data_IF_569488302171
#
_entry.id   IF_569488302171
#
_cell.length_a   1.000
_cell.length_b   1.000
_cell.length_c   1.000
_cell.angle_alpha   90.00
_cell.angle_beta   90.00
_cell.angle_gamma   90.00
#
_symmetry.space_group_name_H-M   'P 1'
#
loop_
_entity.id
_entity.type
_entity.pdbx_description
1 polymer ?
#
# COMPACT_ATOMS: atom_id res chain seq x y z
N UNK A 1 4.30 26.12 49.61
CA UNK A 1 5.19 26.35 48.32
C UNK A 1 5.73 27.71 47.70
N UNK A 2 5.13 28.87 47.95
CA UNK A 2 5.89 30.35 47.23
C UNK A 2 6.63 30.63 48.16
N UNK A 3 6.94 30.44 49.47
CA UNK A 3 7.75 30.63 50.24
C UNK A 3 9.52 30.05 49.99
N UNK A 4 9.49 28.03 49.91
CA UNK A 4 10.43 27.43 49.73
C UNK A 4 11.15 28.03 48.17
N UNK A 5 9.80 28.43 47.14
CA UNK A 5 10.55 28.53 45.86
C UNK A 5 11.54 29.78 45.98
N UNK A 6 11.28 30.74 46.63
CA UNK A 6 12.46 32.11 46.98
C UNK A 6 13.69 31.73 48.05
N UNK A 7 14.02 30.86 48.36
CA UNK A 7 15.30 30.30 48.65
C UNK A 7 16.40 29.84 47.55
N UNK A 8 15.52 28.96 46.58
CA UNK A 8 16.97 28.40 46.07
C UNK A 8 17.47 29.38 45.21
N UNK A 9 18.82 28.98 45.10
CA UNK A 9 19.78 29.77 43.88
C UNK A 9 19.37 29.85 42.57
N UNK A 10 19.46 31.26 41.88
CA UNK A 10 18.73 31.51 40.56
C UNK A 10 19.00 30.67 39.68
N UNK A 11 20.06 29.71 39.89
CA UNK A 11 20.79 28.96 38.93
C UNK A 11 19.67 27.67 38.60
N UNK A 12 19.24 27.06 40.03
CA UNK A 12 18.04 26.19 40.38
C UNK A 12 16.86 26.28 40.05
N UNK A 13 16.55 27.62 40.13
CA UNK A 13 15.21 28.09 39.68
C UNK A 13 14.73 28.21 38.08
N UNK A 14 15.96 28.47 37.63
CA UNK A 14 16.41 28.59 35.69
C UNK A 14 16.34 26.89 35.14
N UNK A 15 17.10 26.11 35.92
CA UNK A 15 17.39 25.21 35.82
C UNK A 15 15.68 23.92 35.81
N UNK A 16 15.33 24.19 37.25
CA UNK A 16 13.62 23.97 37.41
C UNK A 16 12.94 24.05 35.84
N UNK A 17 12.60 25.82 35.84
CA UNK A 17 11.87 26.43 34.63
C UNK A 17 12.43 25.20 33.53
N UNK A 18 13.70 25.55 32.85
CA UNK A 18 13.94 24.80 31.57
C UNK A 18 13.91 23.14 31.15
N UNK A 19 13.96 22.35 33.06
CA UNK A 19 13.38 21.09 32.77
C UNK A 19 11.89 21.50 32.82
N UNK A 20 10.75 21.95 33.46
CA UNK A 20 9.80 21.86 33.24
C UNK A 20 8.87 22.42 31.88
N UNK A 21 9.58 23.23 30.83
CA UNK A 21 9.27 23.50 29.67
C UNK A 21 9.90 22.48 28.64
N UNK A 22 11.34 21.71 28.90
CA UNK A 22 11.11 20.58 27.89
C UNK A 22 10.04 19.69 28.10
N UNK A 23 9.96 19.15 29.30
CA UNK A 23 8.97 18.13 29.58
C UNK A 23 7.32 18.72 29.28
N UNK A 24 6.99 19.58 29.34
CA UNK A 24 5.61 20.25 28.82
C UNK A 24 5.77 20.49 27.13
N UNK A 25 7.29 20.57 26.53
CA UNK A 25 7.42 20.26 25.14
C UNK A 25 7.46 18.94 24.92
N UNK A 26 8.01 17.90 25.40
CA UNK A 26 7.33 16.72 25.11
C UNK A 26 6.17 16.26 25.42
N UNK A 27 5.57 16.82 26.67
CA UNK A 27 3.49 16.32 26.96
C UNK A 27 3.21 16.66 25.44
N UNK A 28 3.25 17.97 25.18
CA UNK A 28 2.92 18.85 23.59
C UNK A 28 3.12 17.86 22.14
N UNK A 29 4.02 17.40 22.55
CA UNK A 29 4.97 16.56 20.71
C UNK A 29 4.22 15.61 21.00
N UNK A 30 3.73 14.45 22.25
CA UNK A 30 3.30 13.38 22.46
C UNK A 30 1.90 13.54 22.04
N UNK A 31 1.06 14.72 22.73
CA UNK A 31 -0.64 15.01 22.62
C UNK A 31 -0.81 14.93 21.05
N UNK A 32 -0.13 16.08 20.60
CA UNK A 32 0.23 16.14 19.03
C UNK A 32 0.52 15.19 18.00
N UNK A 33 1.34 14.17 18.46
CA UNK A 33 1.50 13.04 17.69
C UNK A 33 0.61 11.89 17.76
N UNK A 34 0.17 11.79 19.18
CA UNK A 34 -1.10 10.85 18.95
C UNK A 34 -2.13 11.57 18.20
N UNK A 35 -2.86 12.63 18.93
CA UNK A 35 -4.35 13.34 18.14
C UNK A 35 -4.10 13.52 16.56
N UNK A 36 -2.54 13.59 15.43
CA UNK A 36 -2.19 13.15 14.50
C UNK A 36 -2.26 12.00 14.24
N UNK A 37 -1.77 10.92 15.11
CA UNK A 37 -2.17 9.13 14.32
C UNK A 37 -3.35 8.71 14.58
N UNK A 38 -4.51 9.46 15.54
CA UNK A 38 -5.61 8.93 15.47
C UNK A 38 -6.71 9.79 14.89
N UNK A 39 -6.91 9.84 13.61
CA UNK A 39 -7.78 10.81 12.99
C UNK A 39 -9.38 10.64 12.78
N UNK A 40 -10.17 11.14 13.15
CA UNK A 40 -11.34 11.17 13.70
C UNK A 40 -12.13 10.56 12.48
N UNK A 41 -12.77 8.97 12.28
CA UNK A 41 -13.05 8.56 11.45
C UNK A 41 -14.54 7.91 11.51
N UNK A 42 -14.97 7.31 10.35
CA UNK A 42 -16.41 6.42 11.02
C UNK A 42 -15.29 4.93 9.60
N UNK A 43 -15.28 4.00 10.60
CA UNK A 43 -14.87 2.75 10.17
C UNK A 43 -15.85 1.33 10.10
N UNK A 44 -15.87 0.95 8.93
CA UNK A 44 -16.81 -0.24 8.82
C UNK A 44 -15.81 -1.30 8.51
N UNK A 45 -15.91 -2.10 9.24
CA UNK A 45 -15.24 -3.87 9.21
C UNK A 45 -15.86 -4.74 8.38
N UNK A 46 -14.85 -5.25 7.39
CA UNK A 46 -15.36 -6.63 6.74
C UNK A 46 -16.62 -7.03 5.88
N UNK A 47 -16.40 -5.40 5.15
CA UNK A 47 -17.53 -5.30 4.13
C UNK A 47 -17.71 -6.68 2.89
N UNK A 48 -18.27 -7.88 3.21
CA UNK A 48 -17.77 -8.98 1.73
C UNK A 48 -17.94 -8.27 -0.11
N UNK A 49 -17.29 -7.85 -0.32
CA UNK A 49 -16.86 -7.75 -2.05
C UNK A 49 -16.74 -9.87 -2.99
N UNK A 50 -16.92 -10.29 -2.09
CA UNK A 50 -16.50 -11.42 -2.90
C UNK A 50 -16.56 -13.06 -2.15
N UNK A 51 -15.94 -13.90 -2.48
CA UNK A 51 -15.87 -15.18 -1.84
C UNK A 51 -14.74 -16.36 -2.72
N UNK A 52 -14.09 -17.15 -1.77
CA UNK A 52 -13.00 -17.70 -2.50
C UNK A 52 -13.05 -19.25 -1.29
N UNK A 53 -13.18 -20.19 -2.09
CA UNK A 53 -12.85 -21.49 -1.30
C UNK A 53 -14.29 -21.38 0.23
N UNK A 54 -14.90 -20.95 -0.41
CA UNK A 54 -16.11 -20.58 0.89
C UNK A 54 -15.69 -19.84 2.29
N UNK A 55 -14.50 -19.00 1.93
CA UNK A 55 -14.01 -17.82 2.27
C UNK A 55 -14.73 -16.32 2.39
N UNK A 56 -14.95 -15.62 2.95
CA UNK A 56 -15.47 -13.70 2.32
C UNK A 56 -14.09 -13.26 2.36
N UNK A 57 -14.04 -12.70 0.83
CA UNK A 57 -13.08 -11.89 0.89
C UNK A 57 -13.32 -9.97 1.45
N UNK A 58 -12.74 -9.89 2.11
CA UNK A 58 -13.06 -8.33 2.62
C UNK A 58 -12.81 -6.79 2.38
N UNK A 59 -13.16 -6.06 3.07
CA UNK A 59 -12.84 -4.62 2.55
C UNK A 59 -13.04 -3.90 3.89
N UNK A 60 -12.12 -3.37 4.58
CA UNK A 60 -12.22 -2.38 5.87
C UNK A 60 -12.76 -0.96 4.98
N UNK A 61 -13.89 -0.31 5.13
CA UNK A 61 -14.24 1.30 4.94
C UNK A 61 -13.60 2.45 5.97
N UNK A 62 -12.82 3.11 5.64
CA UNK A 62 -12.61 4.05 7.24
C UNK A 62 -12.49 5.75 6.14
N UNK A 63 -13.90 6.32 6.22
CA UNK A 63 -14.01 7.29 5.99
C UNK A 63 -13.99 8.76 6.82
N UNK A 64 -13.25 9.89 6.44
CA UNK A 64 -13.09 10.61 7.58
C UNK A 64 -13.66 11.78 7.46
N UNK A 65 -14.31 12.47 8.50
CA UNK A 65 -14.82 13.69 8.52
C UNK A 65 -15.24 14.20 7.27
N UNK A 66 -14.28 14.90 6.82
CA UNK A 66 -14.57 15.87 5.59
C UNK A 66 -13.86 15.10 4.51
N UNK A 67 -14.57 14.05 3.93
CA UNK A 67 -14.12 13.39 2.86
C UNK A 67 -13.59 14.28 1.65
N UNK A 68 -12.59 13.98 0.49
CA UNK A 68 -12.40 14.54 -0.27
C UNK A 68 -13.03 14.14 -1.70
N UNK A 69 -13.40 13.07 -1.54
CA UNK A 69 -14.47 12.20 -3.26
C UNK A 69 -13.53 11.17 -4.03
N UNK A 70 -12.08 11.68 -2.79
CA UNK A 70 -10.97 10.06 -3.56
C UNK A 70 -10.76 8.95 -2.78
N UNK A 71 -10.67 7.78 -3.57
CA UNK A 71 -10.90 6.87 -2.37
C UNK A 71 -9.27 6.32 -3.05
N UNK A 72 -8.52 5.43 -1.85
CA UNK A 72 -7.19 4.68 -1.65
C UNK A 72 -7.60 4.15 -1.40
N UNK A 73 -7.05 2.32 -2.11
CA UNK A 73 -7.36 1.00 -1.84
C UNK A 73 -5.70 0.64 -0.96
N UNK A 74 -5.48 0.32 0.01
CA UNK A 74 -4.63 -0.63 0.56
C UNK A 74 -4.75 -1.55 0.59
N UNK A 75 -3.60 -2.45 -0.26
CA UNK A 75 -3.18 -3.69 -0.21
C UNK A 75 -2.77 -4.79 0.96
N UNK A 76 -3.71 -4.90 1.69
CA UNK A 76 -3.31 -5.17 3.03
C UNK A 76 -2.66 -7.12 3.02
N UNK A 77 -1.61 -6.99 2.94
CA UNK A 77 -0.51 -7.93 2.56
C UNK A 77 0.89 -8.16 3.08
N UNK A 78 1.40 -8.67 3.72
CA UNK A 78 2.73 -9.04 3.80
C UNK A 78 2.76 -10.17 3.59
N UNK A 79 4.34 -10.96 2.64
CA UNK A 79 4.64 -12.31 2.24
C UNK A 79 3.51 -12.54 1.59
N UNK A 80 2.44 -12.24 1.06
CA UNK A 80 0.96 -12.50 0.20
C UNK A 80 0.42 -13.26 1.38
N UNK A 81 0.35 -12.59 2.67
CA UNK A 81 -0.72 -13.14 3.62
C UNK A 81 -1.34 -11.95 4.31
N UNK A 82 -2.54 -12.01 3.95
CA UNK A 82 -3.37 -10.60 4.42
C UNK A 82 -4.03 -11.04 6.21
N UNK A 83 -4.54 -9.58 6.33
CA UNK A 83 -4.82 -9.58 7.60
C UNK A 83 -6.77 -9.78 7.93
N UNK A 84 -6.90 -10.03 8.66
CA UNK A 84 -8.91 -10.03 8.79
C UNK A 84 -9.34 -8.77 8.60
N UNK A 85 -10.30 -8.56 9.01
CA UNK A 85 -11.41 -7.26 9.48
C UNK A 85 -10.46 -6.86 10.39
N UNK A 86 -10.43 -5.24 10.74
CA UNK A 86 -9.81 -4.20 11.42
C UNK A 86 -8.04 -4.77 11.97
N UNK A 87 -7.22 -5.29 10.90
CA UNK A 87 -5.70 -5.32 10.58
C UNK A 87 -4.95 -4.15 10.07
N UNK A 88 -5.69 -3.33 9.54
CA UNK A 88 -5.18 -2.01 9.15
C UNK A 88 -5.11 -0.84 10.40
N UNK A 89 -3.86 -0.83 11.00
CA UNK A 89 -4.16 0.40 12.12
C UNK A 89 -4.22 1.51 11.05
N UNK A 90 -5.00 2.52 11.74
CA UNK A 90 -5.15 3.29 11.35
C UNK A 90 -4.78 5.06 11.54
N UNK A 91 -3.26 4.62 12.66
CA UNK A 91 -2.08 5.69 11.98
C UNK A 91 -1.17 5.41 11.37
N UNK A 92 -1.27 4.64 10.70
CA UNK A 92 -0.14 3.76 9.40
C UNK A 92 -1.15 4.85 7.85
N UNK A 93 -2.29 5.08 7.88
CA UNK A 93 -2.79 5.72 7.57
C UNK A 93 -3.62 7.27 7.50
N UNK A 94 -2.93 7.40 8.68
CA UNK A 94 -3.25 8.76 8.91
C UNK A 94 -3.22 10.32 8.31
N UNK A 95 -2.29 10.32 7.24
CA UNK A 95 -1.88 11.22 6.07
C UNK A 95 -3.15 11.04 5.45
N UNK A 96 -3.36 10.18 4.84
CA UNK A 96 -4.43 9.86 3.84
C UNK A 96 -5.70 10.58 4.58
N UNK A 97 -6.16 9.75 5.52
CA UNK A 97 -7.35 10.12 6.45
C UNK A 97 -7.73 11.79 6.66
N UNK A 98 -6.25 11.95 7.04
CA UNK A 98 -6.06 13.57 7.17
C UNK A 98 -6.00 14.37 5.97
N UNK A 99 -5.98 14.14 4.70
CA UNK A 99 -5.92 14.46 3.39
C UNK A 99 -7.44 14.68 2.46
N UNK A 100 -8.02 13.84 3.50
CA UNK A 100 -9.38 13.66 3.33
C UNK A 100 -10.20 12.41 2.72
N UNK A 101 -9.21 11.41 1.98
CA UNK A 101 -9.24 10.39 1.29
C UNK A 101 -9.87 9.47 2.18
N UNK A 102 -10.88 8.71 1.25
CA UNK A 102 -11.70 7.62 1.87
C UNK A 102 -10.62 6.30 1.67
N UNK A 103 -10.11 5.76 2.90
CA UNK A 103 -9.27 4.60 2.75
C UNK A 103 -10.10 3.22 2.37
N UNK A 104 -9.75 2.42 1.68
CA UNK A 104 -10.25 0.93 1.63
C UNK A 104 -8.78 -0.39 2.10
N UNK A 105 -9.39 -0.47 3.51
CA UNK A 105 -8.49 -1.98 3.52
C UNK A 105 -8.42 -2.89 2.75
N UNK A 106 -8.25 -3.36 1.74
CA UNK A 106 -8.85 -4.72 0.41
C UNK A 106 -7.62 -5.80 1.48
N UNK A 107 -8.81 -7.03 1.95
CA UNK A 107 -8.02 -8.11 2.23
C UNK A 107 -8.16 -9.41 1.28
N UNK A 108 -7.30 -9.96 1.00
CA UNK A 108 -7.42 -11.39 0.42
C UNK A 108 -7.29 -12.55 1.12
N UNK A 109 -7.56 -13.89 0.49
CA UNK A 109 -7.36 -15.39 1.21
C UNK A 109 -5.58 -15.34 1.39
N UNK A 110 -5.06 -15.52 2.38
CA UNK A 110 -3.38 -15.79 2.32
C UNK A 110 -3.03 -16.76 2.01
N UNK A 111 -2.17 -16.70 1.57
CA UNK A 111 -1.00 -17.94 0.76
C UNK A 111 -0.60 -18.94 2.37
N UNK A 112 -0.72 -20.15 2.62
CA UNK A 112 -0.66 -21.19 1.21
C UNK A 112 -2.60 -21.67 0.76
N UNK A 113 -3.47 -21.06 1.50
CA UNK A 113 -4.73 -21.16 1.07
C UNK A 113 -5.55 -20.66 -0.18
N UNK A 114 -4.94 -19.99 -0.40
CA UNK A 114 -5.03 -19.19 -1.59
C UNK A 114 -3.50 -19.03 -2.50
N UNK A 115 -3.78 -19.23 -3.69
CA UNK A 115 -2.36 -18.78 -4.68
C UNK A 115 -1.84 -17.24 -4.82
N UNK A 116 -0.63 -16.88 -5.35
CA UNK A 116 -0.79 -15.30 -5.02
C UNK A 116 -1.39 -15.03 -6.59
N UNK A 117 -1.61 -15.98 -7.76
CA UNK A 117 -2.73 -15.87 -8.55
C UNK A 117 -4.28 -15.23 -7.93
N UNK A 118 -4.34 -16.32 -7.24
CA UNK A 118 -5.87 -15.79 -6.35
C UNK A 118 -6.03 -14.42 -6.06
N UNK A 119 -4.80 -14.25 -5.05
CA UNK A 119 -4.47 -12.94 -4.51
C UNK A 119 -4.71 -11.75 -5.43
N UNK A 120 -3.84 -11.94 -6.85
CA UNK A 120 -4.40 -10.48 -7.85
C UNK A 120 -5.44 -10.73 -8.41
N UNK A 121 -6.33 -12.07 -8.42
CA UNK A 121 -7.79 -12.02 -9.06
C UNK A 121 -8.99 -11.63 -8.11
N UNK A 122 -8.14 -11.52 -6.82
CA UNK A 122 -9.16 -11.35 -5.89
C UNK A 122 -9.37 -9.49 -5.47
N UNK A 123 -8.04 -8.69 -5.18
CA UNK A 123 -7.84 -7.34 -5.60
C UNK A 123 -8.02 -7.06 -6.73
N UNK A 124 -7.89 -6.99 -7.49
CA UNK A 124 -8.56 -6.65 -8.89
C UNK A 124 -10.48 -7.03 -8.67
N UNK A 125 -11.01 -7.64 -8.03
CA UNK A 125 -12.49 -7.71 -7.81
C UNK A 125 -12.87 -6.59 -6.57
N UNK A 126 -11.39 -6.74 -5.87
CA UNK A 126 -12.01 -5.61 -4.75
C UNK A 126 -11.98 -4.85 -5.29
N UNK A 127 -10.84 -3.78 -6.05
CA UNK A 127 -11.24 -2.41 -6.70
C UNK A 127 -12.44 -2.35 -7.85
N UNK A 128 -13.07 -3.22 -8.43
CA UNK A 128 -14.39 -3.20 -9.03
C UNK A 128 -15.37 -3.36 -8.19
N UNK A 129 -15.38 -3.55 -7.06
CA UNK A 129 -16.24 -3.54 -5.95
C UNK A 129 -16.13 -2.39 -5.33
N UNK A 130 -15.23 -1.61 -4.96
CA UNK A 130 -14.89 0.01 -4.96
C UNK A 130 -15.45 1.04 -5.65
N UNK A 131 -15.37 0.67 -7.06
CA UNK A 131 -15.72 1.28 -7.93
C UNK A 131 -17.28 1.07 -7.90
N UNK A 132 -17.95 0.46 -8.13
CA UNK A 132 -19.36 -0.02 -8.61
C UNK A 132 -20.06 0.34 -7.28
N UNK A 133 -19.56 0.34 -5.85
CA UNK A 133 -20.15 1.01 -4.79
C UNK A 133 -19.50 2.94 -4.42
N UNK A 134 -19.04 3.53 -5.40
CA UNK A 134 -18.30 4.48 -5.28
C UNK A 134 -19.36 5.84 -4.80
N UNK A 135 -20.63 5.52 -5.42
CA UNK A 135 -21.31 6.65 -4.45
C UNK A 135 -21.60 5.77 -3.56
N UNK A 136 -22.41 5.32 -2.71
CA UNK A 136 -21.96 4.29 -1.35
C UNK A 136 -21.32 4.74 -0.42
N UNK A 137 -20.00 5.11 -0.95
CA UNK A 137 -18.96 5.68 -0.28
C UNK A 137 -18.45 7.00 -0.43
N UNK A 138 -19.27 7.85 -1.20
CA UNK A 138 -19.02 9.43 -1.53
C UNK A 138 -17.97 9.61 -2.07
N UNK A 139 -17.35 8.29 -2.85
CA UNK A 139 -15.93 8.53 -3.93
C UNK A 139 -16.48 8.60 -5.50
N UNK A 140 -15.77 9.33 -6.06
CA UNK A 140 -15.25 9.78 -7.75
C UNK A 140 -14.95 8.18 -8.16
N UNK A 141 -15.76 7.32 -8.71
CA UNK A 141 -15.39 6.16 -9.35
C UNK A 141 -14.02 6.21 -10.02
N UNK A 142 -13.57 7.41 -11.05
CA UNK A 142 -12.62 7.26 -11.79
C UNK A 142 -11.48 8.24 -11.16
N UNK A 143 -11.57 8.17 -9.74
CA UNK A 143 -10.40 8.63 -8.72
C UNK A 143 -9.67 7.71 -7.70
N UNK A 144 -9.40 6.88 -8.16
CA UNK A 144 -9.25 5.62 -6.93
C UNK A 144 -7.91 5.20 -7.29
N UNK A 145 -6.80 5.87 -5.72
CA UNK A 145 -5.57 5.06 -6.28
C UNK A 145 -5.37 4.48 -4.87
N UNK A 146 -4.05 3.63 -5.38
CA UNK A 146 -3.56 2.48 -4.66
C UNK A 146 -2.40 2.55 -3.72
N UNK A 147 -1.85 1.96 -2.46
CA UNK A 147 -1.11 1.80 -2.15
C UNK A 147 -1.08 0.30 -0.83
N UNK A 148 0.56 -0.19 -1.16
CA UNK A 148 1.17 -1.18 -0.18
C UNK A 148 2.56 -0.90 0.10
N UNK A 149 2.62 -2.17 0.85
CA UNK A 149 4.31 -2.41 0.69
C UNK A 149 4.55 -3.61 0.71
N UNK A 150 5.80 -4.54 0.07
CA UNK A 150 6.50 -5.52 -0.31
C UNK A 150 5.76 -6.67 -1.26
N UNK A 151 4.76 -7.64 -0.77
CA UNK A 151 4.04 -8.00 -0.82
C UNK A 151 2.69 -7.12 -1.66
N UNK A 152 2.20 -6.38 -0.80
CA UNK A 152 1.12 -5.63 -1.17
C UNK A 152 1.52 -4.45 -1.74
N UNK A 153 3.03 -3.77 -2.15
CA UNK A 153 3.07 -3.53 -3.34
C UNK A 153 3.11 -3.60 -4.49
N UNK A 154 3.80 -5.21 -4.56
CA UNK A 154 3.62 -6.34 -5.80
C UNK A 154 2.16 -6.14 -6.34
N UNK A 155 1.36 -6.90 -5.16
CA UNK A 155 -0.44 -6.67 -5.94
C UNK A 155 -0.67 -5.14 -6.02
N UNK A 156 -0.07 -4.25 -5.59
CA UNK A 156 -0.56 -2.55 -6.49
C UNK A 156 -0.27 -2.52 -7.68
N UNK A 157 1.58 -2.84 -8.24
CA UNK A 157 1.57 -3.15 -9.15
C UNK A 157 0.78 -4.17 -10.59
N UNK A 158 0.73 -5.09 -10.13
CA UNK A 158 -0.14 -5.94 -10.62
C UNK A 158 -1.96 -5.39 -11.20
N UNK A 159 -2.17 -5.14 -10.43
CA UNK A 159 -3.24 -3.73 -10.65
C UNK A 159 -2.79 -2.80 -11.69
N UNK A 160 -1.74 -1.86 -11.11
CA UNK A 160 -1.07 -1.22 -12.51
C UNK A 160 -1.25 -1.46 -14.08
N UNK A 161 -0.38 -2.62 -13.98
CA UNK A 161 -0.42 -3.57 -14.85
C UNK A 161 -0.92 -4.50 -15.87
N UNK A 162 -1.90 -4.54 -14.98
CA UNK A 162 -3.26 -5.78 -15.46
C UNK A 162 -4.55 -5.31 -15.30
N UNK A 163 -4.86 -3.69 -14.53
CA UNK A 163 -6.11 -3.62 -14.40
C UNK A 163 -7.22 -3.03 -15.51
N UNK A 164 -8.36 -3.34 -15.82
CA UNK A 164 -8.48 -3.00 -16.55
C UNK A 164 -10.34 -2.92 -16.76
N UNK A 165 -10.62 -2.75 -17.96
CA UNK A 165 -12.39 -3.14 -18.30
C UNK A 165 -12.55 -4.63 -17.76
N UNK A 166 -14.25 -4.91 -17.03
CA UNK A 166 -14.53 -6.03 -17.18
C UNK A 166 -14.80 -6.63 -17.78
N UNK A 167 -15.88 -7.66 -17.70
CA UNK A 167 -16.37 -8.70 -18.66
C UNK A 167 -17.68 -8.06 -18.60
N UNK A 168 -18.13 -7.71 -20.16
CA UNK A 168 -19.24 -6.33 -20.18
C UNK A 168 -20.72 -7.54 -20.10
N UNK A 169 -20.47 -8.76 -20.62
CA UNK A 169 -21.41 -9.86 -20.26
C UNK A 169 -21.80 -10.90 -18.92
N UNK A 170 -20.70 -10.30 -17.69
CA UNK A 170 -20.55 -11.09 -16.49
C UNK A 170 -21.84 -10.64 -15.91
N UNK A 171 -22.58 -12.08 -15.36
CA UNK A 171 -23.98 -12.09 -14.55
C UNK A 171 -23.57 -10.88 -13.19
N UNK A 172 -22.52 -10.92 -12.55
CA UNK A 172 -22.12 -9.82 -11.97
C UNK A 172 -22.40 -8.60 -12.20
N UNK A 173 -22.80 -7.99 -11.68
CA UNK A 173 -22.53 -6.12 -12.06
C UNK A 173 -20.59 -5.68 -11.61
N UNK A 174 -20.65 -6.11 -10.25
CA UNK A 174 -19.43 -5.82 -10.36
C UNK A 174 -18.12 -6.62 -11.05
N UNK A 175 -18.30 -7.68 -11.43
CA UNK A 175 -17.50 -7.79 -12.78
C UNK A 175 -17.16 -7.24 -13.95
N UNK A 176 -18.17 -6.34 -14.31
CA UNK A 176 -18.46 -5.70 -15.55
C UNK A 176 -17.54 -4.05 -15.06
N UNK A 177 -17.24 -3.83 -13.93
CA UNK A 177 -16.45 -2.74 -13.62
C UNK A 177 -15.29 -2.93 -13.91
N UNK A 178 -14.77 -1.63 -14.69
CA UNK A 178 -12.89 -1.82 -14.16
C UNK A 178 -12.13 -1.45 -13.24
N UNK A 179 -10.91 -2.35 -13.27
CA UNK A 179 -10.12 -2.62 -11.90
C UNK A 179 -9.38 -1.62 -12.27
N UNK A 180 -8.83 -0.87 -13.47
CA UNK A 180 -8.07 0.25 -13.62
C UNK A 180 -7.98 0.93 -12.23
N UNK A 181 -6.99 1.37 -12.03
CA UNK A 181 -6.33 2.66 -10.84
C UNK A 181 -6.02 3.34 -11.51
N UNK A 182 -5.64 5.03 -10.80
CA UNK A 182 -5.62 6.38 -11.43
C UNK A 182 -4.33 6.71 -10.90
N UNK A 183 -4.05 6.30 -9.89
CA UNK A 183 -2.18 6.58 -9.18
C UNK A 183 -1.65 5.35 -8.29
N UNK A 184 -0.79 5.16 -8.37
CA UNK A 184 0.20 4.11 -7.28
C UNK A 184 1.23 4.91 -6.43
N UNK A 185 0.96 4.63 -5.03
CA UNK A 185 2.24 4.96 -4.24
C UNK A 185 2.84 3.72 -3.07
N UNK A 186 3.70 3.20 -3.47
CA UNK A 186 4.04 1.96 -2.77
C UNK A 186 5.65 2.21 -2.05
N UNK A 187 5.85 0.93 -1.35
CA UNK A 187 6.82 0.76 -0.63
C UNK A 187 7.70 -0.71 -0.83
N UNK A 188 8.67 -0.62 -1.56
CA UNK A 188 9.86 -2.02 -1.88
C UNK A 188 9.41 -3.20 -2.42
N UNK A 189 8.37 -2.68 -3.68
CA UNK A 189 7.42 -3.95 -4.19
C UNK A 189 8.68 -5.11 -4.74
N UNK A 190 7.77 -6.28 -4.68
CA UNK A 190 8.55 -7.56 -5.44
C UNK A 190 7.99 -7.25 -7.40
N UNK A 191 8.87 -6.89 -8.37
CA UNK A 191 8.58 -6.68 -9.76
C UNK A 191 9.14 -7.67 -10.28
N UNK A 192 9.83 -8.81 -10.22
CA UNK A 192 10.39 -9.96 -10.85
C UNK A 192 11.04 -10.91 -10.00
N UNK A 193 9.69 -12.21 -10.13
CA UNK A 193 9.71 -13.42 -9.04
C UNK A 193 10.34 -14.26 -10.38
N UNK A 194 10.91 -14.26 -11.50
CA UNK A 194 11.82 -15.17 -12.02
C UNK A 194 13.25 -14.85 -11.80
N UNK A 195 13.68 -13.27 -11.67
CA UNK A 195 15.06 -12.63 -11.17
C UNK A 195 14.98 -11.77 -10.07
N UNK A 196 15.20 -12.69 -8.97
CA UNK A 196 15.22 -11.72 -7.78
C UNK A 196 16.49 -11.41 -7.39
N UNK A 197 17.74 -11.11 -8.30
CA UNK A 197 18.65 -10.67 -8.27
C UNK A 197 19.45 -11.00 -7.06
N UNK A 198 20.02 -10.00 -6.13
CA UNK A 198 20.75 -10.16 -4.76
C UNK A 198 19.44 -10.47 -3.58
N UNK A 199 18.18 -10.56 -3.57
CA UNK A 199 17.37 -10.87 -2.35
C UNK A 199 18.09 -12.44 -1.87
N UNK A 200 17.94 -12.61 -0.69
CA UNK A 200 17.83 -13.19 0.23
C UNK A 200 17.01 -14.46 0.06
N UNK A 201 15.85 -14.32 -0.63
CA UNK A 201 15.20 -15.29 -1.15
C UNK A 201 15.78 -15.57 -2.85
N UNK A 202 16.10 -15.07 -3.09
CA UNK A 202 16.65 -16.09 -4.52
C UNK A 202 17.24 -17.63 -4.37
N UNK A 203 16.81 -18.18 -4.76
CA UNK A 203 17.83 -19.54 -5.15
C UNK A 203 18.65 -20.03 -5.38
N UNK A 204 19.01 -19.18 -6.43
CA UNK A 204 20.11 -19.36 -7.35
C UNK A 204 19.98 -19.50 -8.64
N UNK A 205 18.85 -20.42 -9.22
CA UNK A 205 18.57 -20.92 -10.63
C UNK A 205 17.05 -20.79 -11.12
N UNK A 206 16.98 -19.55 -10.63
CA UNK A 206 15.70 -19.18 -11.37
C UNK A 206 14.22 -19.37 -10.88
N UNK A 207 14.53 -20.09 -9.67
CA UNK A 207 13.16 -20.83 -8.93
C UNK A 207 12.58 -19.86 -8.08
N UNK A 208 11.41 -20.23 -7.72
CA UNK A 208 10.21 -19.73 -6.60
C UNK A 208 11.16 -19.11 -5.24
N UNK A 209 10.88 -18.04 -4.50
CA UNK A 209 11.58 -17.55 -3.63
C UNK A 209 11.07 -18.47 -2.29
N UNK A 210 12.59 -19.07 -2.07
CA UNK A 210 12.60 -19.54 -1.00
C UNK A 210 11.39 -20.31 0.21
N UNK A 211 11.17 -18.84 0.57
CA UNK A 211 10.22 -18.70 2.00
C UNK A 211 8.86 -18.87 1.77
N UNK A 212 8.74 -18.88 0.25
CA UNK A 212 7.05 -18.32 -0.46
C UNK A 212 6.90 -19.08 -1.47
N UNK A 213 7.43 -20.14 -1.88
CA UNK A 213 7.26 -21.36 -2.75
C UNK A 213 5.85 -21.77 -2.90
N UNK A 214 5.22 -21.94 -1.07
CA UNK A 214 3.82 -22.56 -1.02
C UNK A 214 3.26 -21.77 -1.76
N UNK A 215 3.50 -20.40 -1.62
CA UNK A 215 2.54 -19.05 -2.13
C UNK A 215 2.05 -19.50 -3.56
N UNK A 216 2.81 -20.31 -4.59
CA UNK A 216 2.68 -20.60 -5.90
C UNK A 216 1.91 -21.57 -6.25
N UNK A 217 1.63 -22.26 -5.35
CA UNK A 217 1.24 -23.81 -5.49
C UNK A 217 1.81 -24.92 -5.84
N UNK A 218 1.42 -25.67 -5.79
CA UNK A 218 2.21 -26.86 -5.77
C UNK A 218 3.22 -26.93 -7.40
N UNK A 219 2.76 -26.23 -8.43
CA UNK A 219 3.05 -26.52 -9.96
C UNK A 219 4.39 -25.68 -10.04
N UNK A 220 4.82 -24.93 -8.59
CA UNK A 220 5.89 -23.72 -8.91
C UNK A 220 6.93 -24.72 -8.45
N UNK A 221 7.53 -25.73 -7.81
CA UNK A 221 7.91 -26.79 -7.91
C UNK A 221 8.81 -27.39 -9.20
N UNK A 222 8.12 -27.27 -10.25
CA UNK A 222 8.32 -27.59 -11.60
C UNK A 222 9.06 -26.44 -12.39
N UNK A 223 10.24 -26.47 -12.93
CA UNK A 223 11.04 -25.54 -13.67
C UNK A 223 10.04 -24.76 -14.53
N UNK A 224 9.35 -25.68 -15.45
CA UNK A 224 8.93 -25.67 -16.82
C UNK A 224 7.62 -24.62 -16.39
N UNK A 225 6.75 -25.17 -15.68
CA UNK A 225 5.63 -24.55 -14.81
C UNK A 225 5.89 -22.88 -14.38
N UNK A 226 6.83 -23.00 -13.05
CA UNK A 226 7.31 -22.38 -12.88
C UNK A 226 7.71 -20.81 -13.55
N UNK A 227 8.02 -21.63 -14.71
CA UNK A 227 8.41 -20.14 -15.67
C UNK A 227 6.99 -19.40 -16.11
N UNK A 228 6.08 -20.08 -15.98
CA UNK A 228 5.12 -19.18 -16.80
C UNK A 228 4.36 -18.75 -15.92
N UNK A 229 4.17 -19.54 -14.28
CA UNK A 229 3.42 -18.67 -12.99
C UNK A 229 4.54 -17.46 -12.81
N UNK A 230 5.59 -17.86 -12.42
CA UNK A 230 6.52 -16.37 -12.20
C UNK A 230 6.29 -15.29 -13.22
N UNK A 231 6.38 -15.82 -14.37
CA UNK A 231 5.93 -14.80 -15.17
C UNK A 231 4.58 -14.25 -15.56
N UNK A 232 3.68 -15.11 -15.08
CA UNK A 232 2.15 -14.43 -14.70
C UNK A 232 2.35 -13.45 -13.76
N UNK A 233 2.97 -14.06 -12.70
CA UNK A 233 2.94 -12.78 -11.61
C UNK A 233 3.77 -12.17 -11.53
N UNK A 234 4.54 -11.44 -12.40
CA UNK A 234 5.84 -10.36 -11.82
C UNK A 234 5.46 -9.38 -12.91
N UNK A 235 4.95 -8.11 -12.41
CA UNK A 235 4.42 -7.05 -12.86
C UNK A 235 5.20 -6.08 -13.79
N UNK A 236 6.84 -6.60 -13.98
CA UNK A 236 7.43 -6.02 -14.83
C UNK A 236 7.18 -7.08 -16.54
N UNK A 237 6.98 -8.12 -16.28
CA UNK A 237 6.08 -8.76 -17.79
C UNK A 237 5.05 -7.86 -17.98
N UNK A 238 4.29 -7.28 -17.69
CA UNK A 238 2.75 -6.91 -17.98
C UNK A 238 3.06 -5.45 -17.92
N UNK A 239 4.05 -4.39 -18.12
CA UNK A 239 4.45 -3.12 -18.47
C UNK A 239 3.81 -2.85 -19.46
N UNK A 240 2.76 -1.71 -19.79
CA UNK A 240 2.82 -1.66 -20.96
C UNK A 240 2.08 0.45 -20.74
N UNK A 241 2.38 1.34 -22.30
CA UNK A 241 1.73 2.79 -21.83
C UNK A 241 0.41 2.81 -21.08
N UNK A 242 -0.20 2.19 -21.14
CA UNK A 242 -1.95 2.71 -20.45
C UNK A 242 -1.68 2.48 -18.74
N UNK A 243 -0.19 2.55 -17.80
CA UNK A 243 -0.23 2.11 -16.68
C UNK A 243 -0.69 3.71 -16.06
N UNK A 244 -0.94 3.66 -14.70
CA UNK A 244 -0.87 5.42 -13.96
C UNK A 244 0.50 5.80 -13.79
N UNK A 245 0.35 6.79 -13.23
CA UNK A 245 2.03 7.38 -12.37
C UNK A 245 1.53 6.79 -11.42
N UNK A 246 3.45 6.12 -11.43
CA UNK A 246 3.92 5.55 -10.03
C UNK A 246 5.04 6.21 -9.25
N UNK A 247 4.20 6.06 -7.87
CA UNK A 247 5.80 6.74 -6.87
C UNK A 247 6.24 5.56 -5.94
N UNK A 248 7.46 4.82 -6.15
CA UNK A 248 8.00 3.96 -5.14
C UNK A 248 8.73 4.07 -3.87
N UNK A 249 9.04 4.18 -3.01
CA UNK A 249 9.67 4.30 -2.17
C UNK A 249 10.85 2.56 -1.71
N UNK A 250 11.76 3.06 -2.11
CA UNK A 250 12.33 1.84 -1.46
C UNK A 250 13.83 2.20 -0.92
N UNK A 251 14.19 1.51 0.04
CA UNK A 251 15.72 1.25 0.82
C UNK A 251 16.85 0.41 0.17
N UNK A 252 17.64 1.06 0.01
CA UNK A 252 18.78 0.64 -0.46
C UNK A 252 19.79 -0.18 -0.18
N UNK A 253 19.73 -1.01 1.04
CA UNK A 253 19.77 -2.16 1.84
C UNK A 253 18.85 -3.01 2.20
N UNK A 254 18.02 -2.96 1.22
CA UNK A 254 16.66 -3.71 1.65
C UNK A 254 17.27 -5.17 0.85
N UNK A 255 17.57 -6.20 1.73
CA UNK A 255 18.06 -7.46 1.34
C UNK A 255 16.96 -8.48 0.93
N UNK A 256 15.61 -8.51 1.12
CA UNK A 256 14.82 -9.40 0.77
C UNK A 256 13.92 -8.64 0.00
N UNK A 257 13.74 -7.46 -0.76
CA UNK A 257 13.15 -7.18 -2.05
C UNK A 257 13.86 -6.23 -2.55
N UNK A 258 15.23 -6.52 -2.65
CA UNK A 258 16.82 -5.66 -3.44
C UNK A 258 16.22 -4.05 -4.03
N UNK A 259 16.48 -3.17 -4.26
CA UNK A 259 16.41 -1.80 -4.66
C UNK A 259 16.62 -1.99 -6.14
N UNK A 260 16.78 -3.27 -6.85
CA UNK A 260 17.26 -3.93 -7.98
C UNK A 260 15.90 -4.22 -8.61
N UNK A 261 15.20 -4.49 -7.66
CA UNK A 261 13.68 -4.62 -8.26
C UNK A 261 12.66 -3.44 -8.75
N UNK A 262 12.69 -2.33 -8.25
CA UNK A 262 12.48 -0.80 -8.42
C UNK A 262 12.92 -0.27 -9.92
N UNK A 263 14.79 -0.58 -9.56
CA UNK A 263 15.07 -0.11 -10.93
C UNK A 263 15.01 -0.43 -12.07
N UNK A 264 15.13 -1.95 -12.24
CA UNK A 264 14.28 -2.52 -13.28
C UNK A 264 12.90 -2.47 -13.59
N UNK A 265 12.01 -2.22 -12.83
CA UNK A 265 10.98 -2.04 -13.43
C UNK A 265 10.57 -0.67 -13.78
N UNK A 266 11.23 0.08 -12.91
CA UNK A 266 11.63 1.92 -13.98
C UNK A 266 12.04 2.10 -15.10
N UNK A 267 12.91 1.25 -15.45
CA UNK A 267 13.88 1.19 -16.80
C UNK A 267 12.53 0.53 -17.84
N UNK A 268 11.88 -0.70 -17.02
CA UNK A 268 11.11 -1.49 -17.96
C UNK A 268 10.02 -0.49 -18.53
N UNK A 269 9.91 0.64 -16.95
CA UNK A 269 8.38 1.51 -17.73
C UNK A 269 8.97 2.87 -18.87
N UNK A 270 9.79 3.03 -18.22
CA UNK A 270 10.23 4.12 -19.32
C UNK A 270 10.95 3.58 -20.74
N UNK A 271 11.11 2.49 -21.17
CA UNK A 271 11.17 2.14 -22.54
C UNK A 271 9.42 1.69 -23.18
N UNK A 272 8.43 2.11 -22.39
CA UNK A 272 7.14 2.14 -22.92
C UNK A 272 6.36 3.35 -22.39
N UNK A 273 7.39 4.66 -22.48
CA UNK A 273 6.90 6.06 -22.04
C UNK A 273 6.01 5.75 -20.64
N UNK A 274 6.08 5.11 -19.89
CA UNK A 274 5.95 5.46 -18.82
C UNK A 274 6.56 5.94 -17.58
N UNK A 275 5.59 7.17 -17.08
CA UNK A 275 6.48 7.74 -15.48
C UNK A 275 6.42 7.28 -14.22
N UNK A 276 7.49 6.41 -14.12
CA UNK A 276 7.90 6.04 -12.60
C UNK A 276 8.81 6.60 -11.59
N UNK A 277 8.45 7.21 -10.83
CA UNK A 277 9.10 8.05 -9.89
C UNK A 277 9.89 6.70 -8.61
N UNK A 278 11.26 6.68 -8.11
CA UNK A 278 11.60 5.80 -7.42
C UNK A 278 12.15 6.98 -5.99
N UNK A 279 12.16 7.03 -5.03
CA UNK A 279 13.05 7.60 -3.83
C UNK A 279 13.72 6.76 -3.51
N UNK A 280 14.98 6.68 -3.35
CA UNK A 280 15.79 5.82 -2.42
C UNK A 280 16.06 6.07 -1.02
N UNK A 281 16.17 5.47 0.00
CA UNK A 281 16.35 6.01 1.38
C UNK A 281 17.60 5.18 1.60
N UNK A 282 18.71 6.21 2.06
CA UNK A 282 19.95 5.47 2.16
C UNK A 282 20.08 4.45 3.58
N UNK A 283 20.59 3.80 3.61
CA UNK A 283 20.75 2.34 4.36
C UNK A 283 19.26 2.04 5.17
N UNK A 284 18.03 2.35 4.21
CA UNK A 284 16.79 1.76 4.52
C UNK A 284 17.16 0.12 4.21
N UNK A 285 16.47 -0.52 5.12
CA UNK A 285 16.47 -2.19 5.02
C UNK A 285 14.70 -2.63 4.25
N UNK A 286 14.28 -3.91 4.64
CA UNK A 286 12.66 -3.61 3.96
C UNK A 286 12.19 -2.76 5.55
N UNK A 287 12.11 -1.56 5.50
CA UNK A 287 11.67 -0.67 6.17
C UNK A 287 12.37 0.51 6.86
N UNK A 288 12.20 1.59 7.07
CA UNK A 288 13.39 2.26 7.92
C UNK A 288 12.35 3.37 8.68
N UNK A 289 13.25 3.96 9.67
CA UNK A 289 12.44 4.45 10.53
C UNK A 289 11.33 5.53 10.35
N UNK A 290 11.63 6.11 9.75
CA UNK A 290 10.87 7.57 8.86
C UNK A 290 10.27 7.13 7.89
N UNK A 291 9.62 5.82 7.10
CA UNK A 291 8.63 5.47 6.82
C UNK A 291 7.40 5.84 6.63
N UNK A 292 6.95 6.16 8.36
CA UNK A 292 5.67 6.73 8.51
C UNK A 292 5.66 8.34 7.60
N UNK A 293 6.32 9.11 7.61
CA UNK A 293 6.64 10.38 6.41
C UNK A 293 6.56 10.28 5.52
N UNK A 294 6.57 9.27 4.81
CA UNK A 294 7.11 8.80 3.54
C UNK A 294 5.18 8.40 3.08
N UNK A 295 4.29 8.00 3.57
CA UNK A 295 2.77 8.25 3.32
C UNK A 295 2.30 9.36 3.47
N UNK A 296 3.35 10.60 3.99
CA UNK A 296 2.76 11.73 3.62
C UNK A 296 2.95 12.54 2.45
N UNK A 297 4.31 11.50 1.79
CA UNK A 297 4.15 12.11 0.48
C UNK A 297 3.52 11.59 -0.77
N UNK A 298 2.86 10.30 -0.17
CA UNK A 298 1.60 9.23 -0.93
C UNK A 298 0.56 10.28 -0.82
N UNK A 299 0.81 11.10 0.16
CA UNK A 299 -0.97 11.30 0.05
C UNK A 299 -0.53 12.71 -1.00
N UNK A 300 0.48 13.64 -1.00
CA UNK A 300 0.40 14.66 -1.84
C UNK A 300 0.63 14.04 -3.37
N UNK A 301 1.37 12.66 -3.47
CA UNK A 301 1.26 12.26 -4.73
C UNK A 301 -0.50 11.77 -5.22
N UNK A 302 -0.63 11.31 -4.15
CA UNK A 302 -2.88 11.19 -4.89
C UNK A 302 -3.13 12.77 -5.09
N UNK A 303 -2.51 13.73 -4.09
CA UNK A 303 -2.96 15.12 -4.49
C UNK A 303 -2.91 15.77 -6.20
N UNK A 304 -1.82 15.36 -6.43
CA UNK A 304 -1.28 15.92 -8.06
C UNK A 304 -1.89 15.17 -9.10
N UNK A 305 -2.02 13.23 -8.69
CA UNK A 305 -2.78 12.47 -9.87
C UNK A 305 -4.46 12.21 -9.16
N UNK A 306 -4.66 12.53 -8.61
CA UNK A 306 -6.36 12.40 -8.19
C UNK A 306 -7.20 13.34 -8.27
N UNK A 307 -6.51 14.60 -7.23
CA UNK A 307 -7.51 15.93 -6.65
C UNK A 307 -7.70 17.02 -7.76
N UNK A 308 -6.46 16.90 -8.67
CA UNK A 308 -6.35 18.08 -9.72
C UNK A 308 -6.22 17.70 -10.78
N UNK A 309 -6.69 16.72 -11.14
CA UNK A 309 -7.68 15.83 -12.75
C UNK A 309 -8.85 16.74 -12.69
N UNK A 310 -8.77 17.49 -13.98
CA UNK A 310 -10.39 17.69 -14.34
C UNK A 310 -11.03 16.40 -14.47
N UNK A 311 -13.02 16.20 -13.90
CA UNK A 311 -13.32 14.85 -14.12
C UNK A 311 -13.57 15.04 -15.39
N UNK A 312 -13.14 13.15 -15.84
CA UNK A 312 -13.34 12.72 -17.21
C UNK A 312 -14.53 13.62 -17.72
N UNK A 313 -14.90 13.74 -18.18
CA UNK A 313 -16.38 14.76 -19.36
C UNK A 313 -17.05 13.81 -20.06
#
# INVERSE_FOLDING_TARGET
MRRFWRWLPRWVRRLVKAILALLLGILLSAAFLYWYANPSITRINGVVYGTRGGKDLTIDVLTPKRPNGVGVAVMVSGGWKSGGPGSLDTWFVAPLLRGGYTVFAVCHISQPQATVMDAITDVNRGIRFIRHHAADYGIDPDRIGVTGGSAGGHLSLMLATRGGPGLADAADPIDRESSAVQAVAIFFPVTDLLNLGTSTENPGDGGPPISFVKGFGPDALDMPKWKVIGRASSPIYHVNPDMPPILIHHGDADTLTPLEQSTWFQERAKEQGVDVTIRVHPGGEHGWLTMLWDIWKFARWFDTHLKDVPPAG
#
